data_IF_004923069791
#
_entry.id   IF_004923069791
#
_cell.length_a   1.000
_cell.length_b   1.000
_cell.length_c   1.000
_cell.angle_alpha   90.00
_cell.angle_beta   90.00
_cell.angle_gamma   90.00
#
_symmetry.space_group_name_H-M   'P 1'
#
loop_
_entity.id
_entity.type
_entity.pdbx_description
1 polymer ?
#
# COMPACT_ATOMS: atom_id res chain seq x y z
N UNK A 1 15.70 21.42 14.07
CA UNK A 1 14.85 20.43 14.64
C UNK A 1 16.57 19.24 14.06
N UNK A 2 17.25 18.56 14.65
CA UNK A 2 18.52 17.78 14.47
C UNK A 2 17.57 16.63 14.15
N UNK A 3 17.76 16.10 12.96
CA UNK A 3 17.33 14.52 12.47
C UNK A 3 18.39 13.79 12.72
N UNK A 4 18.02 12.72 13.86
CA UNK A 4 18.85 12.20 14.67
C UNK A 4 19.35 10.80 13.98
N UNK A 5 18.87 10.60 12.56
CA UNK A 5 19.54 10.04 11.46
C UNK A 5 19.23 8.14 11.44
N UNK A 6 18.87 8.00 12.51
CA UNK A 6 18.52 6.42 13.18
C UNK A 6 19.54 6.25 14.06
N UNK A 7 19.79 7.12 14.98
CA UNK A 7 20.85 6.92 16.26
C UNK A 7 19.41 6.10 16.89
N UNK A 8 19.86 4.91 17.53
CA UNK A 8 18.94 3.92 18.69
C UNK A 8 18.69 4.74 19.81
N UNK A 9 17.44 5.10 19.94
CA UNK A 9 16.35 5.40 21.04
C UNK A 9 15.99 4.78 22.02
N UNK A 10 16.65 4.73 23.38
CA UNK A 10 16.05 4.14 24.53
C UNK A 10 14.19 4.28 24.44
N UNK A 11 13.74 2.60 24.29
CA UNK A 11 12.12 2.96 24.62
C UNK A 11 11.53 2.83 25.73
N UNK A 12 10.67 3.90 26.21
CA UNK A 12 9.97 2.99 27.59
C UNK A 12 9.20 1.86 27.35
N UNK A 13 9.21 1.39 28.96
CA UNK A 13 8.29 0.12 28.57
C UNK A 13 6.95 -0.09 27.75
N UNK A 14 5.84 0.70 27.84
CA UNK A 14 5.03 1.05 27.03
C UNK A 14 5.14 1.33 25.98
N UNK A 15 6.53 1.99 24.93
CA UNK A 15 6.79 1.90 23.52
C UNK A 15 7.43 0.00 23.58
N UNK A 16 8.46 -0.38 24.84
CA UNK A 16 8.40 -1.63 24.24
C UNK A 16 6.76 -2.73 23.89
N UNK A 17 5.70 -2.63 24.82
CA UNK A 17 4.76 -3.60 24.52
C UNK A 17 4.10 -2.71 23.59
N UNK A 18 3.87 -2.06 22.70
CA UNK A 18 3.48 -1.49 21.93
C UNK A 18 4.13 -2.26 20.80
N UNK A 19 5.46 -2.27 20.76
CA UNK A 19 6.24 -2.37 19.22
C UNK A 19 5.71 -3.82 18.75
N UNK A 20 5.43 -4.49 20.18
CA UNK A 20 5.11 -6.30 19.52
C UNK A 20 3.33 -6.39 19.46
N UNK A 21 2.62 -5.29 19.37
CA UNK A 21 0.88 -5.46 18.38
C UNK A 21 1.04 -5.25 17.05
N UNK A 22 0.74 -6.50 16.74
CA UNK A 22 0.62 -6.55 15.01
C UNK A 22 -0.62 -6.44 14.75
N UNK A 23 -0.71 -5.23 13.81
CA UNK A 23 -2.55 -5.28 13.59
C UNK A 23 -3.07 -5.91 12.65
N UNK A 24 -4.03 -5.83 12.42
CA UNK A 24 -4.90 -6.98 11.76
C UNK A 24 -5.21 -6.72 10.26
N UNK A 25 -4.61 -7.86 9.64
CA UNK A 25 -4.87 -7.58 8.37
C UNK A 25 -6.47 -8.06 7.77
N UNK A 26 -6.67 -7.32 6.31
CA UNK A 26 -8.45 -7.77 5.76
C UNK A 26 -7.87 -9.27 5.59
N UNK A 27 -8.57 -10.27 4.80
CA UNK A 27 -8.70 -11.83 5.09
C UNK A 27 -8.08 -11.81 3.29
N UNK A 28 -8.52 -10.55 2.18
CA UNK A 28 -7.88 -10.48 0.62
C UNK A 28 -6.18 -10.52 0.88
N UNK A 29 -6.00 -10.03 1.73
CA UNK A 29 -4.48 -9.77 2.41
C UNK A 29 -2.96 -10.53 2.91
N UNK A 30 -4.26 -11.61 3.40
CA UNK A 30 -3.47 -12.07 4.20
C UNK A 30 -2.91 -13.63 3.49
N UNK A 31 -1.69 -13.69 3.39
CA UNK A 31 -0.52 -14.28 2.80
C UNK A 31 -0.19 -13.77 1.46
N UNK A 32 0.03 -14.72 0.33
CA UNK A 32 0.76 -13.77 -1.11
C UNK A 32 -0.37 -13.95 -2.00
N UNK A 33 -0.52 -14.64 -2.19
CA UNK A 33 -1.77 -15.17 -3.37
C UNK A 33 -2.94 -13.98 -3.32
N UNK A 34 -3.11 -12.59 -4.12
CA UNK A 34 -4.07 -11.89 -4.01
C UNK A 34 -4.90 -11.96 -5.36
N UNK A 35 -6.15 -12.09 -5.04
CA UNK A 35 -7.34 -11.94 -6.31
C UNK A 35 -7.51 -10.32 -6.24
N UNK A 36 -7.96 -10.43 -7.53
CA UNK A 36 -8.52 -9.11 -7.98
C UNK A 36 -9.45 -9.36 -9.06
N UNK A 37 -10.47 -8.58 -9.24
CA UNK A 37 -11.78 -8.03 -9.82
C UNK A 37 -11.36 -6.37 -10.35
N UNK A 38 -11.68 -6.31 -11.81
CA UNK A 38 -11.86 -4.83 -11.88
C UNK A 38 -13.70 -4.59 -12.11
N UNK A 39 -14.00 -3.75 -11.67
CA UNK A 39 -15.52 -2.98 -11.48
C UNK A 39 -14.94 -1.76 -12.51
N UNK A 40 -16.13 -1.22 -12.37
CA UNK A 40 -16.84 0.10 -13.40
C UNK A 40 -15.50 0.90 -13.52
N UNK A 41 -15.48 1.91 -14.15
CA UNK A 41 -14.58 2.60 -14.70
C UNK A 41 -14.64 3.72 -13.89
N UNK A 42 -13.83 4.62 -13.29
CA UNK A 42 -13.58 5.88 -12.25
C UNK A 42 -13.97 6.85 -13.17
N UNK A 43 -14.56 8.25 -12.72
CA UNK A 43 -15.03 9.33 -13.48
C UNK A 43 -14.55 10.86 -12.91
N UNK A 44 -14.55 11.82 -12.96
CA UNK A 44 -14.60 12.85 -12.52
C UNK A 44 -15.69 13.24 -11.46
N UNK A 45 -15.75 13.44 -10.24
CA UNK A 45 -16.46 13.78 -8.90
C UNK A 45 -17.78 14.90 -9.52
N UNK A 46 -17.39 15.58 -10.34
CA UNK A 46 -18.33 16.83 -10.82
C UNK A 46 -17.92 16.45 -12.72
N UNK A 47 -19.04 16.50 -12.99
CA UNK A 47 -19.38 15.86 -14.88
C UNK A 47 -18.96 17.25 -15.24
N UNK A 48 -19.37 18.13 -15.15
CA UNK A 48 -18.68 19.36 -16.10
C UNK A 48 -17.11 19.30 -16.13
N UNK A 49 -16.57 18.49 -15.24
CA UNK A 49 -14.84 18.79 -15.53
C UNK A 49 -14.43 17.87 -16.10
N UNK A 50 -15.11 16.92 -16.34
CA UNK A 50 -14.81 15.37 -17.28
C UNK A 50 -13.89 15.10 -18.27
N UNK A 51 -14.58 16.51 -19.36
CA UNK A 51 -13.78 17.17 -20.51
C UNK A 51 -11.98 17.09 -19.78
N UNK A 52 -11.97 18.36 -19.39
CA UNK A 52 -10.98 19.00 -18.81
C UNK A 52 -9.79 17.91 -18.04
N UNK A 53 -10.46 17.32 -17.10
CA UNK A 53 -9.55 16.00 -16.65
C UNK A 53 -9.41 15.21 -17.33
N UNK A 54 -10.03 15.22 -18.25
CA UNK A 54 -9.86 13.40 -18.99
C UNK A 54 -8.47 13.86 -20.07
N UNK A 55 -8.54 15.04 -20.47
CA UNK A 55 -7.30 15.62 -21.66
C UNK A 55 -6.45 15.78 -20.60
N UNK A 56 -6.43 16.48 -19.57
CA UNK A 56 -5.10 16.68 -18.60
C UNK A 56 -4.57 15.55 -18.27
N UNK A 57 -4.90 13.80 -18.00
CA UNK A 57 -4.40 12.52 -17.76
C UNK A 57 -5.23 11.78 -18.68
N UNK A 58 -4.79 11.53 -20.29
CA UNK A 58 -4.98 10.78 -20.91
C UNK A 58 -4.48 9.69 -20.74
N UNK A 59 -3.84 9.28 -19.71
CA UNK A 59 -3.38 7.68 -19.42
C UNK A 59 -3.79 7.05 -18.29
N UNK A 60 -4.32 7.57 -17.29
CA UNK A 60 -5.12 7.36 -16.39
C UNK A 60 -6.41 7.65 -16.06
N UNK A 61 -6.73 8.62 -16.53
CA UNK A 61 -8.30 8.78 -16.07
C UNK A 61 -9.04 7.92 -17.04
N UNK A 62 -10.40 7.61 -15.87
CA UNK A 62 -11.19 6.10 -16.42
C UNK A 62 -10.91 4.64 -16.15
N UNK A 63 -9.75 4.71 -15.61
CA UNK A 63 -9.44 3.32 -15.09
C UNK A 63 -10.39 2.46 -13.95
N UNK A 64 -9.93 1.41 -13.98
CA UNK A 64 -11.16 0.63 -13.39
C UNK A 64 -11.30 0.57 -11.39
N UNK A 65 -12.00 0.30 -10.92
CA UNK A 65 -12.00 0.00 -9.51
C UNK A 65 -11.24 -0.95 -9.36
N UNK A 66 -10.47 -1.32 -8.40
CA UNK A 66 -9.93 -2.71 -7.99
C UNK A 66 -10.43 -3.45 -7.07
N UNK A 67 -11.21 -4.27 -6.87
CA UNK A 67 -11.49 -5.13 -5.95
C UNK A 67 -10.71 -6.38 -5.50
N UNK A 68 -10.41 -6.08 -4.16
CA UNK A 68 -9.74 -7.83 -3.74
C UNK A 68 -10.67 -8.51 -3.49
N UNK A 69 -10.32 -9.49 -3.77
CA UNK A 69 -11.47 -10.91 -3.11
C UNK A 69 -10.30 -11.65 -2.33
N UNK A 70 -11.27 -12.42 -1.62
CA UNK A 70 -11.11 -13.39 -0.90
C UNK A 70 -10.26 -14.86 -1.16
N UNK A 71 -9.36 -15.14 -0.41
CA UNK A 71 -8.90 -16.23 -1.15
C UNK A 71 -9.96 -17.67 -1.88
N UNK A 72 -10.69 -17.62 -1.25
CA UNK A 72 -11.65 -18.87 -1.64
C UNK A 72 -12.76 -17.98 -2.74
N UNK A 73 -12.97 -16.65 -3.11
CA UNK A 73 -13.70 -16.09 -3.92
C UNK A 73 -13.66 -17.13 -5.28
N UNK A 74 -14.48 -17.65 -5.52
CA UNK A 74 -14.75 -18.30 -7.21
C UNK A 74 -15.32 -17.23 -8.11
N UNK A 75 -14.25 -16.50 -8.68
CA UNK A 75 -14.95 -15.28 -9.66
C UNK A 75 -14.10 -15.82 -11.24
N UNK A 76 -14.85 -16.04 -12.17
CA UNK A 76 -14.57 -16.39 -13.32
C UNK A 76 -12.98 -15.49 -13.71
N UNK A 77 -12.95 -14.52 -13.94
CA UNK A 77 -12.09 -13.32 -14.66
C UNK A 77 -11.22 -12.59 -13.37
N UNK A 78 -11.36 -13.08 -12.59
CA UNK A 78 -10.75 -12.42 -11.25
C UNK A 78 -9.20 -12.74 -11.42
N UNK A 79 -7.98 -12.15 -11.63
CA UNK A 79 -6.92 -12.16 -12.05
C UNK A 79 -6.14 -12.89 -10.78
N UNK A 80 -5.23 -13.57 -10.23
CA UNK A 80 -4.74 -13.99 -9.57
C UNK A 80 -3.03 -13.60 -9.33
N UNK A 81 -2.52 -12.46 -9.05
CA UNK A 81 -1.16 -12.49 -8.77
C UNK A 81 -0.92 -13.49 -7.91
N UNK A 82 0.35 -13.97 -8.83
CA UNK A 82 1.21 -15.23 -8.02
C UNK A 82 2.72 -15.10 -8.31
N UNK A 83 3.05 -14.67 -9.05
CA UNK A 83 4.24 -13.52 -9.23
C UNK A 83 4.88 -12.91 -8.41
N UNK A 84 6.14 -12.75 -7.78
CA UNK A 84 6.97 -11.38 -6.76
C UNK A 84 7.89 -11.45 -7.58
N UNK A 85 8.21 -10.73 -8.09
CA UNK A 85 10.08 -10.23 -8.66
C UNK A 85 9.96 -9.86 -7.73
N UNK A 86 11.37 -9.54 -7.56
CA UNK A 86 12.58 -8.77 -6.40
C UNK A 86 12.25 -7.30 -7.05
N UNK A 87 12.06 -6.24 -6.33
CA UNK A 87 11.05 -4.69 -6.40
C UNK A 87 11.96 -4.43 -5.45
N UNK A 88 11.95 -3.03 -5.96
CA UNK A 88 12.30 -1.48 -5.35
C UNK A 88 11.62 -0.22 -5.16
N UNK A 89 10.72 -0.10 -4.30
CA UNK A 89 9.68 0.53 -3.65
C UNK A 89 10.35 2.27 -3.24
N UNK A 90 9.90 3.17 -3.76
CA UNK A 90 10.32 4.57 -2.99
C UNK A 90 8.82 5.02 -1.99
N UNK A 91 9.71 5.46 -1.05
CA UNK A 91 8.48 6.25 -0.04
C UNK A 91 8.45 7.58 0.43
N UNK A 92 7.82 8.16 0.36
CA UNK A 92 7.99 9.84 0.58
C UNK A 92 6.50 10.21 1.64
N UNK A 93 6.79 10.65 2.70
CA UNK A 93 5.91 11.46 3.26
C UNK A 93 5.64 12.76 3.19
N UNK A 94 4.52 13.00 2.51
CA UNK A 94 3.94 14.59 2.20
C UNK A 94 3.42 15.11 3.26
N UNK A 95 3.59 16.44 3.41
CA UNK A 95 2.97 17.41 4.04
C UNK A 95 3.40 17.35 5.82
N UNK A 96 2.05 17.43 6.91
CA UNK A 96 2.53 17.37 8.18
C UNK A 96 2.39 15.75 8.99
N UNK A 97 2.91 15.76 9.90
CA UNK A 97 3.29 14.41 10.76
C UNK A 97 1.49 14.08 11.23
N UNK A 98 1.63 12.53 10.79
CA UNK A 98 0.24 12.03 11.78
C UNK A 98 0.41 10.92 12.18
N UNK A 99 -0.45 10.25 13.06
CA UNK A 99 -0.15 8.98 13.83
C UNK A 99 -0.30 8.11 13.41
N UNK A 100 0.36 7.37 12.84
CA UNK A 100 0.47 6.24 12.04
C UNK A 100 1.08 5.57 10.49
N UNK A 101 1.68 6.83 10.49
CA UNK A 101 2.93 6.78 9.71
C UNK A 101 3.77 5.71 9.37
N UNK A 102 4.28 5.08 10.32
CA UNK A 102 5.12 4.09 10.33
C UNK A 102 4.64 2.72 10.36
N UNK A 103 3.32 2.83 11.04
CA UNK A 103 2.45 1.55 10.63
C UNK A 103 2.36 0.95 8.97
N UNK A 104 2.44 2.34 8.11
CA UNK A 104 2.24 2.19 6.86
C UNK A 104 3.51 1.72 6.18
N UNK A 105 4.92 2.22 6.69
CA UNK A 105 6.04 1.80 6.55
C UNK A 105 6.32 0.35 6.39
N UNK A 106 6.11 0.04 8.06
CA UNK A 106 5.82 -1.22 8.61
C UNK A 106 5.13 -2.35 7.45
N UNK A 107 3.69 -1.96 7.23
CA UNK A 107 3.02 -2.67 6.42
C UNK A 107 3.49 -3.05 5.20
N UNK A 108 4.12 -1.99 4.04
CA UNK A 108 5.40 -2.29 3.00
C UNK A 108 6.09 -2.61 3.15
N UNK A 109 6.88 -2.33 4.19
CA UNK A 109 7.96 -3.93 4.59
C UNK A 109 7.60 -4.89 4.78
N UNK A 110 6.90 -5.11 5.62
CA UNK A 110 6.27 -6.60 6.40
C UNK A 110 5.36 -7.32 4.63
N UNK A 111 4.92 -6.59 3.43
CA UNK A 111 4.18 -7.58 2.43
C UNK A 111 5.49 -7.22 1.55
N UNK A 112 6.56 -6.48 1.35
CA UNK A 112 7.52 -6.77 0.24
C UNK A 112 8.47 -7.84 0.76
N UNK A 113 8.87 -7.96 1.93
CA UNK A 113 9.76 -9.38 2.37
C UNK A 113 8.98 -10.67 2.19
N UNK A 114 7.21 -10.75 2.46
CA UNK A 114 6.72 -11.71 2.23
C UNK A 114 6.67 -12.31 1.31
N UNK A 115 6.55 -11.18 0.17
CA UNK A 115 6.85 -11.52 -1.38
C UNK A 115 7.86 -12.06 -2.21
N UNK A 116 8.53 -11.41 -1.49
CA UNK A 116 10.23 -11.37 -1.98
C UNK A 116 11.28 -10.88 -1.25
N UNK A 117 12.09 -11.25 -0.48
CA UNK A 117 13.08 -11.18 0.46
C UNK A 117 13.90 -10.14 0.21
N UNK A 118 14.42 -10.36 -1.24
CA UNK A 118 15.48 -9.85 -2.12
C UNK A 118 14.83 -7.79 -2.26
N UNK A 119 13.11 -8.32 -2.26
CA UNK A 119 12.93 -6.86 -2.26
C UNK A 119 13.30 -5.34 -1.62
N UNK A 120 13.55 -4.56 -1.69
CA UNK A 120 13.72 -3.49 -1.24
C UNK A 120 13.19 -1.94 -1.01
N UNK A 121 12.52 -1.48 0.09
CA UNK A 121 12.13 -0.18 0.79
C UNK A 121 13.10 0.39 0.35
N UNK A 122 12.70 1.81 -0.02
CA UNK A 122 13.69 3.15 0.04
C UNK A 122 12.76 4.23 0.33
N UNK A 123 13.54 4.89 1.60
CA UNK A 123 12.41 6.35 2.51
C UNK A 123 13.68 7.33 1.77
N UNK A 124 12.43 8.25 1.35
CA UNK A 124 13.40 9.47 1.09
C UNK A 124 12.93 10.54 2.31
N UNK A 125 13.92 11.16 2.35
CA UNK A 125 13.59 12.79 3.61
C UNK A 125 13.03 13.71 2.47
#
# INVERSE_FOLDING_TARGET
MDSDYGIPRELSDLQKLRSQYQPQLPPCLEGTTVRVEFGDTTTSLDPADAHTIARAFPHTYGKPLAHFLRATAKVPDAQIITEHPAIRVGLVFCGRQSPGGHNVVWGLHKALKIHNPNSTLLGFL
#
